data_IF_527886568540
#
_entry.id   IF_527886568540
#
_cell.length_a   1.000
_cell.length_b   1.000
_cell.length_c   1.000
_cell.angle_alpha   90.00
_cell.angle_beta   90.00
_cell.angle_gamma   90.00
#
_symmetry.space_group_name_H-M   'P 1'
#
loop_
_entity.id
_entity.type
_entity.pdbx_description
1 polymer ?
#
# COMPACT_ATOMS: atom_id res chain seq x y z
N UNK A 1 32.36 11.00 -0.72
CA UNK A 1 33.32 9.51 0.06
C UNK A 1 33.13 8.73 -0.90
N UNK A 2 34.48 7.67 -1.61
CA UNK A 2 34.10 6.51 -1.76
C UNK A 2 33.85 5.32 -1.21
N UNK A 3 32.93 4.66 -2.20
CA UNK A 3 32.16 2.98 -1.62
C UNK A 3 32.75 2.00 -2.62
N UNK A 4 33.45 0.57 -2.03
CA UNK A 4 33.56 -0.18 -3.24
C UNK A 4 32.44 -1.13 -3.27
N UNK A 5 32.02 -1.06 -4.70
CA UNK A 5 30.41 -1.87 -4.59
C UNK A 5 30.58 -3.06 -4.32
N UNK A 6 29.71 -3.91 -3.88
CA UNK A 6 29.37 -5.16 -3.45
C UNK A 6 29.44 -6.09 -4.95
N UNK A 7 30.30 -7.02 -4.70
CA UNK A 7 30.59 -8.20 -5.92
C UNK A 7 29.46 -8.43 -6.59
N UNK A 8 28.07 -8.07 -6.15
CA UNK A 8 26.61 -8.78 -7.16
C UNK A 8 25.87 -7.28 -7.14
N UNK A 9 26.27 -6.12 -7.26
CA UNK A 9 25.87 -5.25 -7.70
C UNK A 9 25.13 -4.14 -6.29
N UNK A 10 25.06 -5.04 -5.33
CA UNK A 10 23.88 -4.16 -4.34
C UNK A 10 24.07 -4.67 -2.93
N UNK A 11 23.75 -3.76 -1.77
CA UNK A 11 24.03 -4.56 -0.74
C UNK A 11 22.31 -4.85 -0.18
N UNK A 12 22.24 -5.79 0.58
CA UNK A 12 21.09 -6.48 1.05
C UNK A 12 20.88 -6.84 2.68
N UNK A 13 19.95 -7.47 2.72
CA UNK A 13 19.82 -8.06 4.22
C UNK A 13 20.66 -9.19 4.54
N UNK A 14 21.42 -9.47 5.93
CA UNK A 14 22.19 -10.38 5.42
C UNK A 14 23.87 -10.44 4.72
N UNK A 15 24.32 -8.88 4.34
CA UNK A 15 25.51 -8.59 3.88
C UNK A 15 26.05 -7.83 5.30
N UNK A 16 27.63 -8.21 5.02
CA UNK A 16 28.86 -7.82 6.34
C UNK A 16 29.53 -6.79 5.71
N UNK A 17 29.88 -5.90 6.47
CA UNK A 17 31.23 -5.16 6.40
C UNK A 17 31.58 -3.69 6.60
N UNK A 18 33.08 -3.10 6.80
CA UNK A 18 33.04 -1.57 6.45
C UNK A 18 32.01 -1.04 5.78
N UNK A 19 31.84 -1.72 4.54
CA UNK A 19 30.87 -0.50 3.55
C UNK A 19 29.25 -0.15 4.13
N UNK A 20 28.63 -1.34 4.96
CA UNK A 20 27.62 -0.86 5.67
C UNK A 20 27.55 -0.11 6.50
N UNK A 21 28.85 0.30 7.86
CA UNK A 21 28.86 1.14 8.23
C UNK A 21 29.19 2.69 7.67
N UNK A 22 29.28 2.72 6.66
CA UNK A 22 29.61 4.30 5.34
C UNK A 22 27.92 3.90 4.74
N UNK A 23 27.24 2.98 4.55
CA UNK A 23 25.92 2.99 4.09
C UNK A 23 25.24 4.04 5.94
N UNK A 24 25.08 3.23 6.71
CA UNK A 24 24.24 3.74 7.95
C UNK A 24 24.88 4.92 8.33
N UNK A 25 25.88 5.40 8.47
CA UNK A 25 26.53 7.11 8.55
C UNK A 25 25.83 7.69 7.75
N UNK A 26 25.88 7.78 6.46
CA UNK A 26 25.06 8.56 5.35
C UNK A 26 23.54 8.96 5.68
N UNK A 27 22.85 7.40 5.90
CA UNK A 27 21.79 7.61 6.30
C UNK A 27 21.41 8.34 7.55
N UNK A 28 22.16 8.34 8.58
CA UNK A 28 22.31 8.84 10.34
C UNK A 28 22.14 10.51 9.67
N UNK A 29 23.62 11.21 8.42
CA UNK A 29 23.71 12.62 8.09
C UNK A 29 22.49 13.12 7.50
N UNK A 30 21.42 11.68 6.69
CA UNK A 30 20.69 12.50 5.92
C UNK A 30 18.95 12.32 7.31
N UNK A 31 19.05 11.73 8.24
CA UNK A 31 18.04 11.92 8.84
C UNK A 31 17.18 10.89 8.80
N UNK A 32 17.40 9.45 7.83
CA UNK A 32 16.98 8.64 8.24
C UNK A 32 17.33 7.43 8.80
N UNK A 33 18.23 7.12 9.93
CA UNK A 33 18.61 6.44 10.65
C UNK A 33 17.89 6.77 12.09
N UNK A 34 17.46 5.84 12.70
CA UNK A 34 17.27 5.81 14.13
C UNK A 34 18.16 6.20 15.06
N UNK A 35 17.86 6.40 16.12
CA UNK A 35 19.18 6.81 17.04
C UNK A 35 19.58 5.48 17.61
N UNK A 36 20.33 4.82 17.47
CA UNK A 36 21.29 3.30 16.94
C UNK A 36 22.66 3.27 17.03
N UNK A 37 23.40 2.78 18.01
CA UNK A 37 24.85 2.15 17.27
C UNK A 37 24.57 1.67 15.94
N UNK A 38 26.10 2.28 15.31
CA UNK A 38 26.42 1.63 13.43
C UNK A 38 26.85 0.12 14.02
N UNK A 39 26.92 -1.00 12.99
CA UNK A 39 27.44 -2.17 13.22
C UNK A 39 27.71 -2.48 11.37
N UNK A 40 28.33 -3.38 11.68
CA UNK A 40 28.94 -3.85 10.00
C UNK A 40 27.56 -5.11 9.66
N UNK A 41 26.68 -5.02 10.01
CA UNK A 41 25.97 -5.89 9.81
C UNK A 41 24.53 -5.08 9.12
N UNK A 42 24.12 -5.33 7.27
CA UNK A 42 22.70 -5.09 6.71
C UNK A 42 21.58 -5.48 7.70
N UNK A 43 21.40 -5.48 8.78
CA UNK A 43 20.18 -5.95 9.52
C UNK A 43 18.41 -5.32 9.00
N UNK A 44 17.39 -5.54 9.54
CA UNK A 44 16.09 -5.01 10.05
C UNK A 44 16.25 -3.55 9.69
N UNK A 45 17.00 -2.64 10.73
CA UNK A 45 17.30 -1.43 10.62
C UNK A 45 17.50 -0.68 9.78
N UNK A 46 19.05 -1.10 8.97
CA UNK A 46 19.54 -0.77 7.92
C UNK A 46 18.58 -0.75 6.50
N UNK A 47 17.92 -1.98 6.65
CA UNK A 47 17.20 -2.02 5.50
C UNK A 47 16.08 -0.90 5.57
N UNK A 48 15.59 -0.91 6.86
CA UNK A 48 14.40 -0.12 7.01
C UNK A 48 14.62 1.43 7.03
N UNK A 49 15.78 1.87 7.07
CA UNK A 49 16.26 3.36 6.96
C UNK A 49 17.08 3.28 5.60
N UNK A 50 17.21 2.48 4.94
CA UNK A 50 17.50 2.45 3.51
C UNK A 50 16.13 2.72 2.86
N UNK A 51 15.10 1.89 3.06
CA UNK A 51 13.90 2.35 2.81
C UNK A 51 13.09 3.41 2.53
N UNK A 52 12.97 4.14 3.90
CA UNK A 52 12.65 5.56 3.89
C UNK A 52 13.41 6.25 3.32
N UNK A 53 14.78 6.16 3.09
CA UNK A 53 15.37 7.14 2.40
C UNK A 53 14.84 6.93 0.96
N UNK A 54 14.87 5.69 0.31
CA UNK A 54 14.41 5.45 -0.54
C UNK A 54 13.19 5.80 -1.67
N UNK A 55 12.63 6.08 -0.32
CA UNK A 55 11.30 6.62 -0.66
C UNK A 55 11.42 8.38 -0.42
N UNK A 56 12.50 8.92 0.19
CA UNK A 56 12.57 9.92 0.21
C UNK A 56 12.83 10.86 -0.78
N UNK A 57 14.09 9.98 -1.58
CA UNK A 57 14.43 10.46 -2.81
C UNK A 57 13.76 9.87 -3.82
N UNK A 58 12.78 8.94 -4.32
CA UNK A 58 12.13 8.60 -5.30
C UNK A 58 12.67 7.66 -5.81
N UNK A 59 13.56 6.70 -5.18
CA UNK A 59 14.10 5.63 -5.92
C UNK A 59 13.24 4.17 -5.81
N UNK A 60 13.63 2.90 -6.26
CA UNK A 60 13.16 1.82 -6.57
C UNK A 60 12.96 1.32 -4.74
N UNK A 61 11.69 1.67 -3.63
CA UNK A 61 11.62 0.81 -2.62
C UNK A 61 12.04 -0.61 -2.46
N UNK A 62 12.96 -1.19 -2.73
CA UNK A 62 13.66 -2.72 -2.47
C UNK A 62 14.08 -3.04 -1.33
N UNK A 63 14.46 -2.02 -0.89
CA UNK A 63 15.77 -1.92 0.44
C UNK A 63 16.86 -2.08 -0.28
N UNK A 64 17.19 -2.77 -1.38
CA UNK A 64 18.62 -2.87 -1.56
C UNK A 64 19.52 -1.63 -1.79
N UNK A 65 20.71 -1.36 -1.40
CA UNK A 65 21.48 0.01 -1.79
C UNK A 65 22.39 -0.43 -3.04
N UNK A 66 21.63 -0.37 -4.12
CA UNK A 66 22.45 -0.74 -5.48
C UNK A 66 22.67 1.22 -5.87
N UNK A 67 23.42 0.93 -7.43
CA UNK A 67 24.00 1.88 -7.75
C UNK A 67 23.26 2.98 -7.44
N UNK A 68 22.28 2.94 -8.06
CA UNK A 68 21.23 4.80 -7.91
C UNK A 68 21.14 4.78 -6.08
N UNK A 69 21.04 3.94 -5.42
CA UNK A 69 20.68 4.36 -3.86
C UNK A 69 22.24 4.97 -3.62
N UNK A 70 22.97 4.19 -3.88
CA UNK A 70 24.88 4.74 -3.66
C UNK A 70 24.87 6.55 -4.34
N UNK A 71 24.45 6.60 -4.90
CA UNK A 71 24.85 7.66 -5.39
C UNK A 71 23.99 8.62 -5.02
N UNK A 72 22.58 8.39 -4.73
CA UNK A 72 21.60 9.42 -3.78
C UNK A 72 22.30 9.51 -2.57
N UNK A 73 22.78 8.50 -2.28
CA UNK A 73 23.77 8.77 -0.74
C UNK A 73 25.14 9.54 -0.68
N UNK A 74 25.02 9.97 -1.84
CA UNK A 74 26.50 10.91 -2.10
C UNK A 74 27.77 10.24 -1.92
N UNK A 75 27.87 8.74 -2.57
CA UNK A 75 28.83 7.63 -2.50
C UNK A 75 29.66 8.15 -4.08
N UNK A 76 30.76 8.18 -4.29
CA UNK A 76 31.60 7.97 -5.27
C UNK A 76 31.98 5.92 -5.94
N UNK A 77 31.29 5.45 -7.14
CA UNK A 77 31.57 4.01 -6.30
C UNK A 77 33.04 4.26 -7.27
N UNK A 78 33.62 3.27 -6.90
CA UNK A 78 34.80 2.82 -7.56
C UNK A 78 34.96 1.84 -8.61
N UNK A 79 34.76 2.08 -10.20
CA UNK A 79 34.38 1.23 -10.52
C UNK A 79 35.29 0.51 -11.57
N UNK A 80 35.76 -0.84 -10.68
CA UNK A 80 36.41 -2.57 -10.87
C UNK A 80 35.60 -3.23 -11.02
N UNK A 81 34.64 -3.55 -11.85
CA UNK A 81 33.86 -4.94 -11.70
C UNK A 81 32.81 -5.07 -12.30
N UNK A 82 31.99 -5.89 -12.58
CA UNK A 82 31.08 -5.82 -13.78
C UNK A 82 29.55 -5.76 -13.97
N UNK A 83 28.96 -4.62 -14.84
CA UNK A 83 28.01 -4.07 -15.13
C UNK A 83 27.06 -6.03 -16.04
N UNK A 84 25.93 -6.26 -15.54
CA UNK A 84 25.49 -7.26 -16.36
C UNK A 84 24.26 -7.23 -15.69
N UNK A 85 23.21 -6.32 -16.18
CA UNK A 85 21.44 -6.39 -15.81
C UNK A 85 20.75 -7.59 -16.74
N UNK A 86 20.22 -8.57 -15.64
CA UNK A 86 19.27 -9.46 -16.64
C UNK A 86 18.53 -9.23 -17.38
N UNK A 87 18.01 -9.31 -18.39
CA UNK A 87 16.81 -9.68 -19.21
C UNK A 87 16.17 -10.89 -19.39
N UNK A 88 14.84 -11.19 -18.89
CA UNK A 88 14.17 -12.11 -19.41
C UNK A 88 14.58 -13.35 -19.45
N UNK A 89 14.34 -14.45 -19.03
CA UNK A 89 14.64 -15.65 -19.28
C UNK A 89 14.23 -16.91 -18.06
N UNK A 90 13.12 -17.73 -18.25
CA UNK A 90 12.88 -19.19 -17.89
C UNK A 90 13.23 -19.83 -16.69
N UNK A 91 12.59 -20.36 -16.17
CA UNK A 91 12.16 -21.38 -14.77
C UNK A 91 13.25 -22.24 -14.96
N UNK A 92 14.06 -22.61 -13.31
CA UNK A 92 13.73 -24.32 -13.14
C UNK A 92 14.08 -24.15 -11.48
N UNK A 93 12.99 -24.60 -10.65
CA UNK A 93 13.37 -25.40 -9.93
C UNK A 93 14.23 -25.54 -8.60
N UNK A 94 13.89 -25.16 -7.42
CA UNK A 94 14.86 -25.04 -6.40
C UNK A 94 13.90 -24.99 -5.03
N UNK A 95 13.63 -26.18 -4.24
CA UNK A 95 12.63 -26.30 -2.94
C UNK A 95 13.27 -25.15 -1.60
N UNK A 96 12.66 -23.80 -1.41
CA UNK A 96 12.62 -23.70 0.03
C UNK A 96 11.35 -22.87 -0.01
N UNK A 97 10.44 -23.08 1.54
CA UNK A 97 9.27 -22.65 1.54
C UNK A 97 9.10 -21.25 2.23
N UNK A 98 8.87 -19.94 1.18
CA UNK A 98 8.61 -19.01 1.18
C UNK A 98 7.21 -18.79 1.10
N UNK A 99 6.32 -19.09 2.36
CA UNK A 99 4.87 -19.09 2.35
C UNK A 99 3.91 -17.66 1.82
N UNK A 100 5.37 -16.35 2.04
CA UNK A 100 5.07 -15.31 1.63
C UNK A 100 4.67 -15.18 -0.09
N UNK A 101 5.56 -16.01 -1.24
CA UNK A 101 5.89 -15.89 -2.41
C UNK A 101 4.80 -16.64 -2.99
N UNK A 102 4.05 -17.74 -2.42
CA UNK A 102 2.71 -18.27 -2.68
C UNK A 102 1.94 -17.24 -3.01
N UNK A 103 1.26 -16.50 -2.00
CA UNK A 103 0.51 -16.14 -1.84
C UNK A 103 0.40 -14.66 -2.84
N UNK A 104 1.51 -14.05 -3.07
CA UNK A 104 1.62 -13.28 -4.67
C UNK A 104 1.94 -13.57 -5.51
N UNK A 105 2.05 -15.20 -5.51
CA UNK A 105 2.13 -15.70 -7.12
C UNK A 105 0.50 -16.10 -7.76
N UNK A 106 -0.41 -16.52 -6.62
CA UNK A 106 -1.67 -16.73 -6.70
C UNK A 106 -2.79 -15.35 -7.28
N UNK A 107 -1.92 -14.44 -6.33
CA UNK A 107 -2.74 -12.75 -6.75
C UNK A 107 -2.11 -12.74 -7.78
N UNK A 108 -1.23 -12.68 -8.30
CA UNK A 108 -0.47 -12.17 -9.81
C UNK A 108 -1.65 -12.43 -10.72
N UNK A 109 -1.67 -13.92 -10.25
CA UNK A 109 -2.17 -15.02 -11.31
C UNK A 109 -4.04 -14.49 -11.15
N UNK A 110 -4.03 -14.47 -10.22
CA UNK A 110 -5.83 -13.79 -10.31
C UNK A 110 -6.07 -12.35 -11.32
N UNK A 111 -4.68 -11.67 -11.10
CA UNK A 111 -4.72 -10.40 -11.11
C UNK A 111 -4.64 -11.06 -13.26
N UNK A 112 -3.83 -11.56 -13.77
CA UNK A 112 -4.04 -11.59 -15.32
C UNK A 112 -5.37 -12.54 -15.76
N UNK A 113 -5.82 -13.01 -14.71
CA UNK A 113 -7.08 -14.06 -14.94
C UNK A 113 -8.50 -12.77 -14.93
N UNK A 114 -8.44 -11.83 -14.33
CA UNK A 114 -9.28 -10.56 -14.27
C UNK A 114 -9.51 -10.14 -15.68
N UNK A 115 -8.64 -9.99 -16.60
CA UNK A 115 -8.64 -9.48 -18.08
C UNK A 115 -9.76 -10.62 -18.80
N UNK A 116 -9.77 -11.67 -18.31
CA UNK A 116 -10.40 -13.11 -19.12
C UNK A 116 -12.38 -12.86 -18.88
N UNK A 117 -12.41 -11.90 -17.76
CA UNK A 117 -13.79 -12.03 -17.68
C UNK A 117 -14.86 -11.14 -17.96
N UNK A 118 -16.19 -11.89 -18.17
CA UNK A 118 -17.35 -11.48 -18.55
C UNK A 118 -18.04 -10.54 -18.16
N UNK A 119 -18.48 -9.28 -18.72
CA UNK A 119 -19.22 -8.19 -18.48
C UNK A 119 -20.30 -8.28 -17.83
N UNK A 120 -20.95 -7.62 -16.76
CA UNK A 120 -22.25 -7.95 -16.15
C UNK A 120 -22.55 -9.35 -15.93
N UNK A 121 -21.23 -10.37 -15.35
CA UNK A 121 -21.86 -11.50 -14.88
C UNK A 121 -22.10 -11.31 -13.29
N UNK A 122 -23.26 -12.42 -12.99
CA UNK A 122 -23.66 -12.12 -11.94
C UNK A 122 -22.70 -13.07 -11.20
N UNK A 123 -22.20 -12.48 -9.64
CA UNK A 123 -21.33 -13.27 -8.93
C UNK A 123 -21.55 -14.76 -8.78
N UNK A 124 -20.93 -15.78 -9.27
CA UNK A 124 -21.17 -17.45 -9.27
C UNK A 124 -19.90 -17.79 -8.50
N UNK A 125 -19.78 -19.16 -8.73
CA UNK A 125 -18.79 -19.90 -8.24
C UNK A 125 -17.68 -19.75 -8.91
N UNK A 126 -17.21 -19.75 -10.52
CA UNK A 126 -16.19 -19.38 -10.85
C UNK A 126 -15.21 -19.00 -11.05
N UNK A 127 -15.80 -17.98 -10.07
CA UNK A 127 -14.75 -16.55 -9.15
C UNK A 127 -14.32 -17.02 -8.02
N UNK A 128 -14.76 -18.08 -7.56
CA UNK A 128 -13.94 -18.91 -5.84
C UNK A 128 -12.47 -19.32 -6.49
N UNK A 129 -12.50 -19.86 -7.41
CA UNK A 129 -11.16 -20.23 -8.03
C UNK A 129 -10.20 -19.50 -8.46
N UNK A 130 -10.04 -17.90 -8.56
CA UNK A 130 -8.88 -17.35 -8.85
C UNK A 130 -8.41 -16.62 -7.92
N UNK A 131 -8.62 -17.16 -6.58
CA UNK A 131 -7.40 -17.21 -4.78
C UNK A 131 -7.91 -18.16 -4.43
N UNK A 132 -6.87 -18.89 -4.93
CA UNK A 132 -6.39 -20.52 -4.27
C UNK A 132 -6.34 -20.39 -2.60
N UNK A 133 -7.52 -20.32 -1.95
CA UNK A 133 -7.19 -19.65 -0.51
C UNK A 133 -6.58 -21.18 0.28
N UNK A 134 -6.44 -22.25 -0.20
CA UNK A 134 -5.90 -23.27 0.33
C UNK A 134 -4.43 -23.03 0.38
N UNK A 135 -3.58 -22.45 -0.57
CA UNK A 135 -2.07 -21.64 -0.67
C UNK A 135 -1.84 -20.06 0.09
N UNK A 136 -2.60 -19.74 0.76
CA UNK A 136 -2.44 -18.45 0.87
C UNK A 136 -1.88 -18.72 2.46
N UNK A 137 -0.99 -18.50 3.44
CA UNK A 137 -0.95 -18.23 4.66
C UNK A 137 -2.08 -17.67 5.36
N UNK A 138 -1.76 -17.46 6.73
CA UNK A 138 -2.90 -16.40 7.21
C UNK A 138 -2.95 -15.27 7.35
N UNK A 139 -3.26 -14.20 7.11
CA UNK A 139 -3.04 -12.90 6.63
C UNK A 139 -2.74 -12.22 7.70
N UNK A 140 -2.23 -11.01 8.21
CA UNK A 140 -1.54 -10.76 9.24
C UNK A 140 -1.65 -8.88 9.03
N UNK A 141 -3.06 -8.16 8.53
CA UNK A 141 -3.05 -6.91 8.16
C UNK A 141 -4.13 -6.46 9.54
N UNK A 142 -3.35 -5.59 10.36
CA UNK A 142 -4.26 -5.19 11.54
C UNK A 142 -4.47 -3.47 11.09
N UNK A 143 -5.37 -2.96 12.30
CA UNK A 143 -5.97 -1.75 12.00
C UNK A 143 -4.80 -0.79 11.60
N UNK A 144 -3.86 -0.58 12.96
CA UNK A 144 -2.60 -0.07 13.24
C UNK A 144 -1.82 -0.20 11.59
N UNK A 145 -1.46 -1.00 11.46
CA UNK A 145 -0.76 -1.36 10.00
C UNK A 145 -1.88 -0.69 8.85
N UNK A 146 -3.34 -0.79 8.62
CA UNK A 146 -3.79 -0.29 7.74
C UNK A 146 -3.81 1.33 7.47
N UNK A 147 -3.58 1.94 9.12
CA UNK A 147 -4.02 3.33 9.19
C UNK A 147 -2.57 3.95 8.92
N UNK A 148 -1.38 3.37 8.62
CA UNK A 148 -0.02 3.82 8.50
C UNK A 148 0.03 3.67 6.85
N UNK A 149 -0.55 2.64 6.30
CA UNK A 149 -0.42 2.47 4.92
C UNK A 149 -1.15 3.75 4.42
N UNK A 150 -2.79 3.75 4.53
CA UNK A 150 -3.54 4.33 4.08
C UNK A 150 -2.77 6.03 4.48
N UNK A 151 -2.06 6.27 5.63
CA UNK A 151 -1.68 7.98 5.52
C UNK A 151 -0.13 7.63 4.68
N UNK A 152 0.10 6.69 4.28
CA UNK A 152 1.74 6.77 3.48
C UNK A 152 1.01 6.88 1.54
N UNK A 153 0.02 6.20 1.62
CA UNK A 153 -0.83 6.16 0.09
C UNK A 153 -1.36 7.41 -0.10
N UNK A 154 -2.15 8.59 0.76
CA UNK A 154 -2.49 9.59 0.45
C UNK A 154 -1.79 10.23 -0.25
N UNK A 155 -2.15 11.53 -0.81
CA UNK A 155 -1.39 12.50 -1.33
C UNK A 155 -1.51 13.91 0.12
N UNK A 156 -0.52 14.63 -0.03
CA UNK A 156 -0.98 15.84 0.71
C UNK A 156 -1.87 16.80 0.51
N UNK A 157 -1.72 17.75 0.86
CA UNK A 157 -3.04 19.15 0.86
C UNK A 157 -2.52 19.37 -0.69
N UNK A 158 -3.87 19.55 -0.99
CA UNK A 158 -4.37 19.81 -2.44
C UNK A 158 -5.48 21.18 -2.37
N UNK A 159 -5.76 22.10 -3.67
CA UNK A 159 -6.00 22.95 -3.82
C UNK A 159 -6.62 22.84 -5.44
N UNK A 160 -6.37 21.62 -6.00
CA UNK A 160 -6.68 21.25 -7.38
C UNK A 160 -8.41 21.83 -8.19
N UNK A 161 -8.75 23.18 -8.27
CA UNK A 161 -9.70 23.63 -8.87
C UNK A 161 -10.60 22.42 -9.76
N UNK A 162 -9.73 21.36 -10.46
CA UNK A 162 -10.57 20.62 -11.19
C UNK A 162 -10.98 19.17 -10.52
N UNK A 163 -11.00 18.92 -8.83
CA UNK A 163 -11.06 18.20 -8.07
C UNK A 163 -12.82 18.95 -7.84
N UNK A 164 -13.30 17.77 -7.79
CA UNK A 164 -15.24 17.84 -7.16
C UNK A 164 -14.95 18.38 -5.42
N UNK A 165 -13.96 18.36 -4.77
CA UNK A 165 -14.08 18.76 -3.67
C UNK A 165 -13.51 20.05 -3.32
N UNK A 166 -13.14 20.76 -4.58
CA UNK A 166 -13.06 22.09 -4.93
C UNK A 166 -13.90 23.09 -4.73
N UNK A 167 -15.27 22.39 -4.55
CA UNK A 167 -16.30 22.92 -4.36
C UNK A 167 -17.31 23.55 -2.92
N UNK A 168 -16.04 22.66 -2.32
CA UNK A 168 -16.01 22.85 -0.60
C UNK A 168 -14.71 23.18 -0.21
N UNK A 169 -13.94 24.40 0.12
CA UNK A 169 -12.68 24.19 0.59
C UNK A 169 -12.86 24.66 1.86
N UNK A 170 -11.40 24.75 2.27
CA UNK A 170 -11.18 25.43 3.67
C UNK A 170 -11.39 26.82 3.41
N UNK A 171 -12.03 28.09 4.51
CA UNK A 171 -11.82 29.01 3.99
C UNK A 171 -10.89 29.69 4.36
N UNK A 172 -10.01 29.03 5.46
CA UNK A 172 -8.67 30.38 5.91
C UNK A 172 -7.83 29.82 4.88
N UNK A 173 -6.99 30.76 4.02
CA UNK A 173 -5.74 30.70 3.50
C UNK A 173 -4.29 29.85 3.73
N UNK A 174 -4.00 28.99 3.61
CA UNK A 174 -2.06 28.36 4.01
C UNK A 174 -1.52 29.00 3.01
N UNK A 175 -0.54 29.74 3.98
CA UNK A 175 1.03 30.27 3.51
C UNK A 175 0.66 31.57 2.15
N UNK A 176 -0.85 31.81 2.43
CA UNK A 176 -1.49 32.93 1.45
C UNK A 176 -1.89 32.43 0.29
N UNK A 177 -2.22 31.10 0.12
CA UNK A 177 -3.16 30.29 -0.94
C UNK A 177 -4.30 29.96 -0.27
N UNK A 178 -5.48 30.30 -1.14
CA UNK A 178 -6.76 30.02 -0.53
C UNK A 178 -6.85 28.38 -1.30
N UNK A 179 -8.33 27.70 -0.95
CA UNK A 179 -8.92 26.65 -1.85
C UNK A 179 -8.46 25.19 -1.60
N UNK A 180 -7.67 25.56 -0.45
CA UNK A 180 -7.06 23.99 -0.01
C UNK A 180 -8.55 23.01 0.65
N UNK A 181 -8.73 22.32 -0.36
CA UNK A 181 -9.69 21.50 0.03
C UNK A 181 -9.60 19.72 0.27
N UNK A 182 -8.54 19.16 0.10
CA UNK A 182 -8.49 17.92 0.80
C UNK A 182 -6.93 17.59 1.31
N UNK A 183 -6.59 17.19 2.20
CA UNK A 183 -5.39 16.73 2.82
C UNK A 183 -5.34 15.28 3.25
N UNK A 184 -4.49 14.44 2.78
CA UNK A 184 -4.05 12.76 3.43
C UNK A 184 -5.62 12.09 3.17
N UNK A 185 -6.25 12.80 1.96
CA UNK A 185 -7.30 11.75 1.27
C UNK A 185 -8.97 12.02 2.33
N UNK A 186 -8.40 13.27 3.05
CA UNK A 186 -10.05 13.88 3.76
C UNK A 186 -10.08 14.80 2.89
N UNK A 187 -11.21 14.92 2.72
CA UNK A 187 -11.99 16.63 1.99
C UNK A 187 -11.89 17.24 3.40
N UNK A 188 -12.26 18.48 3.28
CA UNK A 188 -12.52 19.75 4.06
C UNK A 188 -14.27 19.70 4.38
N UNK A 189 -14.83 19.24 3.60
CA UNK A 189 -16.12 18.65 3.91
C UNK A 189 -16.47 17.62 4.61
N UNK A 190 -15.68 16.37 4.34
CA UNK A 190 -15.50 15.50 6.18
C UNK A 190 -14.56 16.10 7.20
N UNK A 191 -13.61 16.42 7.80
CA UNK A 191 -13.46 17.68 8.48
C UNK A 191 -14.43 18.22 9.27
N UNK A 192 -15.18 19.13 8.29
CA UNK A 192 -16.00 19.64 9.19
C UNK A 192 -17.16 19.40 9.99
N UNK A 193 -17.33 18.10 10.03
CA UNK A 193 -18.01 16.66 10.22
C UNK A 193 -17.41 16.40 11.57
N UNK A 194 -16.70 16.80 11.65
CA UNK A 194 -15.85 16.13 12.59
C UNK A 194 -15.08 17.18 13.97
N UNK A 195 -14.89 18.10 12.91
CA UNK A 195 -14.23 19.18 13.86
C UNK A 195 -15.01 20.79 13.32
N UNK A 196 -15.58 21.24 13.93
CA UNK A 196 -16.69 22.36 13.11
C UNK A 196 -15.46 23.69 12.87
N UNK A 197 -16.01 24.27 11.77
CA UNK A 197 -15.44 25.65 10.64
C UNK A 197 -14.59 26.42 11.80
N UNK A 198 -13.54 26.81 12.41
CA UNK A 198 -12.68 27.91 12.79
C UNK A 198 -11.47 27.86 12.88
N UNK A 199 -10.68 29.33 12.42
CA UNK A 199 -9.36 29.58 11.86
C UNK A 199 -8.41 28.40 13.35
N UNK A 200 -8.59 27.79 14.04
CA UNK A 200 -8.03 26.98 15.01
C UNK A 200 -8.16 25.58 14.42
N UNK A 201 -9.64 25.44 14.04
CA UNK A 201 -9.84 23.99 13.53
C UNK A 201 -9.28 23.88 11.62
N UNK A 202 -9.14 25.11 11.43
CA UNK A 202 -8.66 25.08 9.84
C UNK A 202 -7.06 24.96 9.97
N UNK A 203 -5.96 25.52 11.04
CA UNK A 203 -4.75 24.99 10.85
C UNK A 203 -4.65 23.83 11.66
N UNK A 204 -5.70 22.96 12.48
CA UNK A 204 -5.61 21.29 12.29
C UNK A 204 -5.89 20.65 11.55
N UNK A 205 -6.69 21.18 10.16
CA UNK A 205 -7.10 20.48 8.98
C UNK A 205 -5.28 20.36 8.20
N UNK A 206 -5.30 21.68 8.26
CA UNK A 206 -3.55 21.93 7.11
C UNK A 206 -2.34 21.02 7.71
N UNK A 207 -2.60 20.64 8.98
CA UNK A 207 -1.63 19.97 9.95
C UNK A 207 -1.56 18.73 9.75
N UNK A 208 -3.05 18.34 10.04
CA UNK A 208 -3.81 16.59 9.85
C UNK A 208 -2.58 15.53 10.78
N UNK A 209 -2.42 16.15 11.86
CA UNK A 209 -1.79 15.04 12.69
C UNK A 209 -2.30 13.69 13.03
N UNK A 210 -1.66 12.69 13.63
CA UNK A 210 -2.09 11.08 13.49
C UNK A 210 -3.52 11.22 14.45
N UNK A 211 -3.47 11.83 15.70
CA UNK A 211 -4.78 11.98 15.96
C UNK A 211 -5.91 12.08 15.86
N UNK A 212 -6.28 13.57 15.05
CA UNK A 212 -7.57 13.95 14.44
C UNK A 212 -6.76 13.39 12.94
N UNK A 213 -6.09 12.49 12.36
CA UNK A 213 -6.54 11.92 11.64
C UNK A 213 -7.30 10.15 11.70
N UNK A 214 -7.13 9.86 12.62
CA UNK A 214 -7.19 8.48 13.40
C UNK A 214 -8.86 8.94 13.70
N UNK A 215 -9.35 9.70 14.24
CA UNK A 215 -10.74 10.51 14.90
C UNK A 215 -11.32 10.18 13.34
N UNK A 216 -11.03 10.17 12.34
CA UNK A 216 -12.00 10.56 11.31
C UNK A 216 -12.06 9.57 10.77
N UNK A 217 -11.13 8.46 10.69
CA UNK A 217 -10.80 7.52 9.88
C UNK A 217 -11.83 6.76 10.68
N UNK A 218 -11.50 6.55 12.09
CA UNK A 218 -12.46 5.35 13.32
C UNK A 218 -14.09 5.91 12.93
N UNK A 219 -14.35 7.09 12.73
CA UNK A 219 -15.64 7.34 13.07
C UNK A 219 -16.67 7.66 11.74
N UNK A 220 -15.59 7.49 10.89
CA UNK A 220 -16.32 8.06 9.66
C UNK A 220 -16.22 6.35 8.75
N UNK A 221 -15.22 5.67 8.77
CA UNK A 221 -14.68 4.75 8.02
C UNK A 221 -15.09 3.34 8.75
N UNK A 222 -14.25 4.00 10.18
CA UNK A 222 -13.64 1.57 11.05
C UNK A 222 -14.74 1.58 11.17
N UNK A 223 -15.66 2.39 12.33
CA UNK A 223 -17.35 2.20 13.05
C UNK A 223 -18.22 1.67 12.22
N UNK A 224 -18.35 2.63 10.95
CA UNK A 224 -19.72 2.16 10.34
C UNK A 224 -19.65 0.99 9.40
N UNK A 225 -18.34 0.25 9.22
CA UNK A 225 -17.94 -0.55 8.30
C UNK A 225 -17.21 -2.24 8.64
N UNK A 226 -16.96 -2.00 9.94
CA UNK A 226 -16.51 -3.26 11.07
C UNK A 226 -17.61 -3.94 11.63
N UNK A 227 -17.27 -5.09 11.79
CA UNK A 227 -18.59 -6.10 12.33
C UNK A 227 -17.71 -6.62 13.71
N UNK A 228 -18.35 -6.91 14.95
CA UNK A 228 -17.43 -6.68 15.56
C UNK A 228 -17.30 -8.23 15.92
N UNK A 229 -18.23 -8.97 15.26
CA UNK A 229 -17.67 -10.69 15.02
C UNK A 229 -17.10 -10.92 13.95
N UNK A 230 -16.05 -9.92 13.35
CA UNK A 230 -15.33 -10.48 11.77
C UNK A 230 -14.06 -10.15 12.56
N UNK A 231 -12.97 -11.05 12.27
CA UNK A 231 -11.62 -11.19 12.95
C UNK A 231 -11.21 -9.83 11.58
N UNK A 232 -10.01 -9.16 12.65
CA UNK A 232 -9.54 -7.61 12.34
C UNK A 232 -9.50 -7.22 10.97
N UNK A 233 -8.94 -8.36 10.46
CA UNK A 233 -8.27 -8.31 8.92
C UNK A 233 -9.24 -8.50 7.94
N UNK A 234 -10.38 -9.14 8.17
CA UNK A 234 -11.75 -9.09 7.56
C UNK A 234 -12.30 -7.82 7.07
N UNK A 235 -11.97 -7.28 9.08
CA UNK A 235 -12.88 -5.42 8.82
C UNK A 235 -12.09 -4.79 8.12
N UNK A 236 -10.56 -4.91 8.10
CA UNK A 236 -9.43 -4.36 7.56
C UNK A 236 -9.80 -4.08 6.25
N UNK A 237 -10.71 -5.21 5.28
CA UNK A 237 -10.81 -5.04 3.85
C UNK A 237 -12.05 -4.64 3.47
N UNK A 238 -12.95 -4.78 4.54
CA UNK A 238 -14.14 -3.91 4.64
C UNK A 238 -14.45 -2.24 4.21
N UNK A 239 -13.32 -1.78 5.56
CA UNK A 239 -13.07 -0.39 5.99
C UNK A 239 -12.34 -0.26 4.71
N UNK A 240 -11.14 -0.56 4.07
CA UNK A 240 -10.52 -0.11 2.45
C UNK A 240 -10.94 -0.30 1.46
N UNK A 241 -12.51 -1.07 1.15
CA UNK A 241 -13.39 -0.93 0.51
C UNK A 241 -13.94 -0.03 0.33
N UNK A 242 -14.69 0.50 1.49
CA UNK A 242 -15.61 1.73 1.76
C UNK A 242 -14.44 2.87 1.64
N UNK A 243 -13.28 3.22 1.99
CA UNK A 243 -12.69 4.34 1.42
C UNK A 243 -12.23 4.50 0.09
N UNK A 244 -12.10 3.68 -0.28
CA UNK A 244 -12.35 3.66 -2.46
C UNK A 244 -14.06 4.06 -2.65
N UNK A 245 -14.57 4.33 -2.46
CA UNK A 245 -15.66 4.48 -2.64
C UNK A 245 -16.94 3.54 -2.75
N UNK A 246 -16.57 2.44 -2.28
CA UNK A 246 -18.16 1.62 -2.77
C UNK A 246 -19.12 1.80 -1.41
N UNK A 247 -20.35 2.12 -2.25
CA UNK A 247 -21.50 1.55 -1.39
C UNK A 247 -21.64 0.31 -1.36
N UNK A 248 -21.81 -0.12 -0.05
CA UNK A 248 -21.70 -1.24 0.41
C UNK A 248 -20.59 -2.75 -0.11
N UNK A 249 -19.28 -2.74 0.65
CA UNK A 249 -18.08 -3.10 0.42
C UNK A 249 -18.05 -4.81 0.43
N UNK A 250 -19.10 -4.53 -0.61
CA UNK A 250 -19.04 -6.79 -1.50
C UNK A 250 -19.07 -7.56 -0.33
N UNK A 251 -20.07 -7.27 0.57
CA UNK A 251 -20.18 -8.42 1.25
C UNK A 251 -20.97 -9.33 1.34
N UNK A 252 -21.80 -9.10 0.15
CA UNK A 252 -23.22 -9.69 -0.46
C UNK A 252 -22.55 -10.55 -1.38
N UNK A 253 -21.59 -9.68 -2.28
CA UNK A 253 -20.69 -10.44 -3.37
C UNK A 253 -19.75 -11.62 -3.02
N UNK A 254 -19.06 -11.72 -1.92
CA UNK A 254 -18.52 -12.39 -1.17
C UNK A 254 -19.07 -13.77 -0.85
N UNK A 255 -20.60 -13.26 0.11
CA UNK A 255 -21.56 -14.40 0.35
C UNK A 255 -22.10 -15.41 -0.66
N UNK A 256 -22.47 -14.53 -1.67
CA UNK A 256 -23.05 -15.41 -2.94
C UNK A 256 -21.79 -15.93 -3.62
N UNK A 257 -20.40 -15.66 -3.82
CA UNK A 257 -19.77 -16.38 -4.08
C UNK A 257 -19.23 -17.85 -2.91
N UNK A 258 -19.16 -17.23 -1.98
CA UNK A 258 -18.91 -18.70 -0.99
C UNK A 258 -20.25 -19.83 -0.94
N UNK A 259 -21.93 -19.03 -0.90
CA UNK A 259 -23.01 -19.94 -0.66
C UNK A 259 -22.84 -20.25 0.35
N UNK A 260 -22.29 -19.21 1.25
CA UNK A 260 -22.50 -18.78 3.04
C UNK A 260 -21.85 -17.24 3.64
N UNK A 261 -22.45 -17.53 4.61
CA UNK A 261 -21.99 -16.09 5.18
C UNK A 261 -20.70 -16.15 5.52
N UNK A 262 -19.54 -15.02 5.33
CA UNK A 262 -18.53 -14.40 5.68
C UNK A 262 -18.11 -14.66 7.11
N UNK A 263 -19.09 -14.39 7.92
CA UNK A 263 -19.28 -14.67 9.36
C UNK A 263 -18.80 -15.85 9.85
N UNK A 264 -19.38 -16.93 9.44
CA UNK A 264 -19.13 -18.68 9.42
C UNK A 264 -18.20 -19.31 8.67
N UNK A 265 -17.40 -18.72 7.80
CA UNK A 265 -16.45 -19.20 6.56
C UNK A 265 -15.25 -19.23 7.78
N UNK A 266 -13.98 -19.84 6.96
CA UNK A 266 -12.69 -19.78 7.56
C UNK A 266 -12.18 -18.42 6.92
N UNK A 267 -11.14 -17.90 7.83
CA UNK A 267 -10.65 -16.76 7.11
C UNK A 267 -10.22 -16.34 6.10
N UNK A 268 -9.16 -17.61 5.65
CA UNK A 268 -8.33 -17.43 4.08
C UNK A 268 -9.75 -17.47 3.43
N UNK A 269 -10.59 -18.07 3.62
CA UNK A 269 -11.95 -18.32 2.29
C UNK A 269 -12.21 -17.42 2.52
N UNK A 270 -12.80 -16.77 3.69
CA UNK A 270 -13.51 -15.40 3.66
C UNK A 270 -12.93 -13.73 2.68
N UNK A 271 -11.41 -13.75 2.82
CA UNK A 271 -10.63 -13.18 2.24
C UNK A 271 -10.88 -13.09 0.86
N UNK A 272 -10.19 -14.45 0.55
CA UNK A 272 -10.22 -14.89 -0.68
C UNK A 272 -11.43 -14.70 -1.37
N UNK A 273 -12.85 -14.63 -0.80
CA UNK A 273 -14.38 -14.17 -1.17
C UNK A 273 -14.25 -12.71 -1.66
N UNK A 274 -13.97 -12.03 -0.57
CA UNK A 274 -14.08 -10.69 -1.20
C UNK A 274 -13.24 -9.91 -1.44
N UNK A 275 -11.76 -10.72 -1.74
CA UNK A 275 -10.78 -9.83 -2.78
C UNK A 275 -11.71 -10.43 -4.74
N UNK A 276 -11.94 -11.25 -4.57
CA UNK A 276 -12.43 -12.05 -5.54
C UNK A 276 -14.04 -11.11 -6.13
N UNK A 277 -14.58 -10.71 -5.09
CA UNK A 277 -16.39 -9.86 -5.22
C UNK A 277 -15.48 -8.43 -5.42
N UNK A 278 -14.83 -7.84 -4.97
CA UNK A 278 -13.90 -6.39 -5.33
C UNK A 278 -13.31 -6.64 -6.34
N UNK A 279 -12.72 -7.26 -7.63
CA UNK A 279 -12.56 -7.31 -8.36
C UNK A 279 -13.49 -7.40 -9.16
N UNK A 280 -14.38 -8.44 -9.25
CA UNK A 280 -15.64 -8.63 -9.93
C UNK A 280 -16.41 -7.09 -10.12
N UNK A 281 -16.20 -6.56 -8.80
CA UNK A 281 -17.04 -5.14 -9.03
C UNK A 281 -16.45 -4.31 -9.89
N UNK A 282 -15.37 -4.32 -9.89
CA UNK A 282 -14.30 -3.38 -10.84
C UNK A 282 -14.57 -3.66 -11.99
N UNK A 283 -14.80 -5.41 -12.98
CA UNK A 283 -14.67 -5.44 -14.01
C UNK A 283 -16.14 -4.89 -14.35
N UNK A 284 -17.47 -5.40 -13.87
CA UNK A 284 -18.29 -4.79 -13.95
C UNK A 284 -18.89 -3.24 -14.50
N UNK A 285 -17.71 -2.58 -13.43
CA UNK A 285 -18.06 -1.05 -13.82
C UNK A 285 -17.17 -0.63 -14.75
N UNK A 286 -16.08 -1.80 -15.14
CA UNK A 286 -14.84 -1.17 -16.19
C UNK A 286 -15.80 -0.91 -17.81
N UNK A 287 -16.67 -0.26 -17.95
CA UNK A 287 -17.34 -0.47 -19.45
C UNK A 287 -16.38 0.57 -20.53
N UNK A 288 -16.75 0.24 -21.93
CA UNK A 288 -15.94 0.74 -22.80
C UNK A 288 -16.69 2.44 -22.86
N UNK A 289 -16.03 3.26 -22.75
CA UNK A 289 -16.53 4.76 -22.41
C UNK A 289 -17.18 5.11 -20.89
N UNK A 290 -17.09 4.90 -20.04
CA UNK A 290 -16.75 5.11 -18.64
C UNK A 290 -15.50 5.40 -18.72
N UNK A 291 -15.25 6.81 -18.22
CA UNK A 291 -14.50 7.85 -17.94
C UNK A 291 -13.51 7.66 -16.44
N UNK A 292 -13.77 6.50 -16.09
CA UNK A 292 -13.12 5.93 -14.68
C UNK A 292 -12.26 4.81 -15.19
N UNK A 293 -12.28 4.54 -16.38
CA UNK A 293 -11.23 3.32 -16.61
C UNK A 293 -9.28 3.35 -16.51
N UNK A 294 -9.21 4.61 -16.37
CA UNK A 294 -7.94 4.74 -15.74
C UNK A 294 -7.54 4.50 -14.52
N UNK A 295 -8.75 4.88 -13.66
CA UNK A 295 -8.92 4.49 -11.84
C UNK A 295 -8.84 3.33 -11.92
N UNK A 296 -9.50 2.69 -12.29
CA UNK A 296 -9.84 1.15 -12.10
C UNK A 296 -8.59 0.47 -12.72
N UNK A 297 -7.68 0.30 -13.58
CA UNK A 297 -6.57 -0.40 -14.10
C UNK A 297 -5.15 0.41 -12.94
N UNK A 298 -4.94 1.14 -12.46
CA UNK A 298 -4.56 2.00 -10.70
C UNK A 298 -4.87 1.18 -9.78
N UNK A 299 -6.03 1.16 -9.42
CA UNK A 299 -6.50 0.69 -8.24
C UNK A 299 -6.15 -1.39 -8.18
N UNK A 300 -6.61 -1.77 -9.25
CA UNK A 300 -5.73 -3.48 -9.21
C UNK A 300 -4.61 -3.51 -9.45
N UNK A 301 -3.99 -3.06 -10.02
CA UNK A 301 -2.54 -3.29 -10.60
C UNK A 301 -1.69 -2.48 -9.53
N UNK A 302 -2.30 -1.50 -8.40
CA UNK A 302 -1.38 -1.10 -7.66
C UNK A 302 -2.13 -1.24 -6.00
N UNK A 303 -3.37 -0.41 -6.21
CA UNK A 303 -3.46 -0.21 -4.58
C UNK A 303 -4.06 -1.56 -4.08
N UNK A 304 -5.00 -2.80 -4.44
CA UNK A 304 -5.56 -4.13 -3.88
C UNK A 304 -4.23 -4.97 -4.19
N UNK A 305 -2.85 -4.85 -5.19
CA UNK A 305 -2.23 -5.75 -5.05
C UNK A 305 -0.96 -5.34 -3.78
N UNK A 306 -1.10 -3.69 -3.41
CA UNK A 306 -0.34 -3.46 -2.01
C UNK A 306 -0.64 -4.01 -0.58
N UNK A 307 -2.31 -3.61 -1.09
CA UNK A 307 -2.92 -4.23 0.38
C UNK A 307 -2.86 -5.67 0.32
N UNK A 308 -2.55 -6.61 -0.10
CA UNK A 308 -2.51 -7.86 -0.65
C UNK A 308 -1.06 -8.23 -0.34
N UNK A 309 0.10 -7.40 -0.63
CA UNK A 309 1.69 -7.75 -0.05
C UNK A 309 1.43 -7.27 1.53
N UNK A 310 0.95 -6.33 1.88
CA UNK A 310 0.89 -5.96 3.44
C UNK A 310 0.07 -7.59 4.23
N UNK A 311 -1.02 -7.49 4.06
CA UNK A 311 -1.27 -8.35 4.37
C UNK A 311 -0.80 -9.70 5.09
N UNK A 312 0.35 -10.41 3.81
CA UNK A 312 0.98 -11.24 3.67
C UNK A 312 2.27 -10.67 4.10
N UNK A 313 3.12 -9.59 4.84
CA UNK A 313 4.44 -9.38 5.31
C UNK A 313 5.47 -9.54 3.80
N UNK A 314 5.18 -8.93 2.79
CA UNK A 314 5.87 -8.95 1.68
C UNK A 314 5.87 -8.01 0.32
#
# INVERSE_FOLDING_TARGET
>A
MKIKNHARGYFQRSDKGPEIIQIQTQLKALGYWPDVAFNENFGPTTEAAVKKFQVAKSLKVDGLVGKDTLLALGFQIDSSGPTTAPKSGTVSTGTATDSSGGALLEFDHAAKQFKKVVVNAKYNEKYRLLIDHSKMPAPQLTKAKLIQWKLQAEGGLTNNKNDSASSFPCPTPYNGVSGYHTNKGVTYKVWVKHFPTSAANDQRFFKMDLADWSKIFDTSYWIPNSVAAYPEVINCLLVSFAWGGSKNPTVSGAESILGKSIATAAVNEAVAALLSARGQLFINISQPGNKNNAFRKGWVDNALNKLVREMYGA
#
